data_IF_235475566286
#
_entry.id   IF_235475566286
#
_cell.length_a   1.000
_cell.length_b   1.000
_cell.length_c   1.000
_cell.angle_alpha   90.00
_cell.angle_beta   90.00
_cell.angle_gamma   90.00
#
_symmetry.space_group_name_H-M   'P 1'
#
loop_
_entity.id
_entity.type
_entity.pdbx_description
1 polymer ?
#
# COMPACT_ATOMS: atom_id res chain seq x y z
N UNK A 1 29.35 -24.11 -27.44
CA UNK A 1 28.11 -24.47 -27.29
C UNK A 1 27.07 -23.12 -26.59
N UNK A 2 26.64 -22.44 -27.66
CA UNK A 2 25.99 -21.62 -27.14
C UNK A 2 24.31 -21.85 -27.21
N UNK A 3 23.65 -22.61 -26.18
CA UNK A 3 22.34 -23.01 -26.26
C UNK A 3 21.91 -21.35 -25.55
N UNK A 4 20.32 -21.20 -26.08
CA UNK A 4 19.80 -19.78 -26.08
C UNK A 4 19.78 -19.58 -24.44
N UNK A 5 19.70 -18.06 -24.32
CA UNK A 5 20.06 -17.21 -23.00
C UNK A 5 19.37 -18.19 -22.02
N UNK A 6 19.79 -18.56 -20.67
CA UNK A 6 18.52 -19.70 -19.94
C UNK A 6 17.80 -17.80 -19.32
N UNK A 7 16.59 -18.26 -19.36
CA UNK A 7 15.69 -17.27 -18.85
C UNK A 7 15.73 -17.00 -17.49
N UNK A 8 16.11 -15.88 -17.63
CA UNK A 8 16.29 -15.34 -15.92
C UNK A 8 15.46 -16.29 -14.32
N UNK A 9 15.54 -16.72 -13.43
CA UNK A 9 14.83 -16.99 -12.22
C UNK A 9 13.46 -16.24 -12.24
N UNK A 10 12.36 -16.73 -12.26
CA UNK A 10 10.79 -16.01 -11.83
C UNK A 10 10.99 -15.32 -11.07
N UNK A 11 11.38 -15.82 -9.52
CA UNK A 11 11.45 -14.52 -8.45
C UNK A 11 12.22 -13.85 -8.58
N UNK A 12 13.80 -13.72 -9.15
CA UNK A 12 14.67 -12.66 -9.76
C UNK A 12 13.54 -11.77 -10.01
N UNK A 13 12.98 -12.30 -11.07
CA UNK A 13 12.49 -11.19 -12.22
C UNK A 13 10.99 -10.67 -11.50
N UNK A 14 10.46 -11.46 -10.72
CA UNK A 14 9.32 -10.76 -10.23
C UNK A 14 9.89 -9.71 -9.16
N UNK A 15 11.09 -10.10 -8.03
CA UNK A 15 11.79 -9.01 -7.18
C UNK A 15 12.20 -7.77 -8.05
N UNK A 16 13.01 -7.98 -9.09
CA UNK A 16 13.41 -6.19 -9.75
C UNK A 16 11.94 -5.97 -10.24
N UNK A 17 11.58 -6.35 -10.93
CA UNK A 17 9.92 -5.84 -11.19
C UNK A 17 9.09 -4.90 -10.16
N UNK A 18 9.00 -5.62 -8.94
CA UNK A 18 8.17 -5.39 -7.87
C UNK A 18 9.04 -3.66 -7.22
N UNK A 19 10.36 -4.06 -7.36
CA UNK A 19 11.22 -2.74 -6.68
C UNK A 19 11.29 -1.82 -7.87
N UNK A 20 10.97 -1.78 -9.04
CA UNK A 20 10.89 -0.66 -10.29
C UNK A 20 9.42 0.15 -10.00
N UNK A 21 8.71 -0.52 -9.69
CA UNK A 21 7.46 -0.61 -9.44
C UNK A 21 6.81 -0.01 -8.49
N UNK A 22 7.33 -0.22 -7.28
CA UNK A 22 7.56 0.21 -6.19
C UNK A 22 8.21 1.68 -5.56
N UNK A 23 9.33 1.67 -6.45
CA UNK A 23 10.15 2.80 -6.15
C UNK A 23 9.68 4.08 -7.29
N UNK A 24 9.06 3.73 -8.32
CA UNK A 24 7.99 4.48 -9.34
C UNK A 24 7.29 5.25 -8.23
N UNK A 25 6.46 4.19 -7.60
CA UNK A 25 5.02 4.67 -6.39
C UNK A 25 5.77 5.61 -5.78
N UNK A 26 6.84 5.33 -4.89
CA UNK A 26 7.10 5.99 -3.60
C UNK A 26 7.53 7.51 -3.74
N UNK A 27 7.88 8.20 -5.34
CA UNK A 27 8.93 8.61 -5.67
C UNK A 27 7.28 9.79 -6.16
N UNK A 28 6.87 8.79 -7.00
CA UNK A 28 5.65 9.53 -7.27
C UNK A 28 4.59 10.09 -5.98
N UNK A 29 3.95 9.25 -4.87
CA UNK A 29 3.69 9.64 -3.66
C UNK A 29 4.16 10.78 -3.06
N UNK A 30 5.97 11.08 -2.73
CA UNK A 30 6.63 11.92 -2.63
C UNK A 30 6.46 13.42 -3.36
N UNK A 31 6.61 13.50 -4.47
CA UNK A 31 6.00 14.14 -5.19
C UNK A 31 4.03 14.95 -4.74
N UNK A 32 3.72 14.34 -4.54
CA UNK A 32 2.39 14.39 -4.31
C UNK A 32 2.28 14.82 -2.56
N UNK A 33 3.59 15.11 -1.42
CA UNK A 33 3.85 15.56 0.16
C UNK A 33 3.31 14.55 0.38
N UNK A 34 3.56 13.15 0.07
CA UNK A 34 3.46 11.69 0.94
C UNK A 34 3.96 10.68 0.80
N UNK A 35 3.39 9.55 1.36
CA UNK A 35 4.37 8.18 0.98
C UNK A 35 3.69 7.06 0.67
N UNK A 36 4.09 5.93 0.41
CA UNK A 36 3.45 4.39 0.27
C UNK A 36 2.81 4.23 1.09
N UNK A 37 3.43 4.36 2.47
CA UNK A 37 3.15 4.17 3.83
C UNK A 37 2.02 5.01 4.09
N UNK A 38 2.33 6.26 4.08
CA UNK A 38 1.52 7.20 4.72
C UNK A 38 0.07 6.79 3.97
N UNK A 39 -0.06 6.72 2.75
CA UNK A 39 -1.23 6.49 1.93
C UNK A 39 -1.62 5.25 2.43
N UNK A 40 -1.36 4.58 2.57
CA UNK A 40 -1.82 2.75 3.40
C UNK A 40 -2.30 3.34 4.75
N UNK A 41 -2.06 3.96 5.33
CA UNK A 41 -2.89 4.11 6.63
C UNK A 41 -3.55 4.87 6.22
N UNK A 42 -3.34 6.22 5.83
CA UNK A 42 -4.73 6.81 5.28
C UNK A 42 -6.15 6.08 4.59
N UNK A 43 -5.91 5.34 3.54
CA UNK A 43 -6.90 4.50 2.81
C UNK A 43 -7.11 3.26 4.15
N UNK A 44 -6.62 2.68 5.08
CA UNK A 44 -7.08 2.05 6.44
C UNK A 44 -8.50 2.89 7.10
N UNK A 45 -7.54 4.29 7.67
CA UNK A 45 -8.13 4.93 8.23
C UNK A 45 -9.60 5.65 8.10
N UNK A 46 -9.56 5.81 7.01
CA UNK A 46 -10.74 6.28 6.25
C UNK A 46 -11.66 5.09 5.69
N UNK A 47 -11.51 3.74 5.32
CA UNK A 47 -12.06 3.15 5.82
C UNK A 47 -13.04 2.65 6.91
N UNK A 48 -12.57 2.93 8.07
CA UNK A 48 -12.74 2.77 9.28
C UNK A 48 -12.92 1.28 9.63
N UNK A 49 -12.80 0.29 8.90
CA UNK A 49 -13.04 -0.94 8.84
C UNK A 49 -11.92 -1.80 9.75
N UNK A 50 -11.00 -0.90 10.40
CA UNK A 50 -10.12 -2.13 11.37
C UNK A 50 -10.66 -1.64 13.00
N UNK A 51 -10.59 -3.22 13.70
CA UNK A 51 -11.01 -2.96 14.94
C UNK A 51 -9.94 -2.10 15.98
N UNK A 52 -8.71 -3.44 15.78
CA UNK A 52 -7.34 -2.77 16.59
C UNK A 52 -6.75 -2.56 15.92
N UNK A 53 -5.36 -1.59 16.58
CA UNK A 53 -4.08 -1.49 15.52
C UNK A 53 -3.05 -2.81 15.27
N UNK A 54 -3.28 -4.03 15.98
CA UNK A 54 -2.88 -4.83 15.73
C UNK A 54 -3.19 -5.67 14.59
N UNK A 55 -4.85 -5.47 14.59
CA UNK A 55 -5.69 -6.35 12.48
C UNK A 55 -5.02 -5.24 11.74
N UNK A 56 -5.03 -3.89 12.17
CA UNK A 56 -4.29 -2.72 10.78
C UNK A 56 -2.98 -2.82 10.72
N UNK A 57 -2.03 -3.26 11.51
CA UNK A 57 -1.19 -3.49 11.33
C UNK A 57 -0.63 -5.09 10.36
N UNK A 58 -1.29 -5.84 10.73
CA UNK A 58 -1.37 -7.24 10.26
C UNK A 58 -2.01 -7.12 8.32
N UNK A 59 -2.91 -6.06 7.83
CA UNK A 59 -3.74 -5.64 6.95
C UNK A 59 -2.16 -5.23 6.60
N UNK A 60 -1.79 -4.16 6.36
CA UNK A 60 -0.55 -3.97 6.07
C UNK A 60 0.78 -4.34 6.06
N UNK A 61 0.76 -5.61 6.53
CA UNK A 61 2.24 -6.52 6.39
C UNK A 61 2.99 -5.92 7.51
N UNK A 62 2.91 -5.08 8.59
CA UNK A 62 4.26 -4.48 8.92
C UNK A 62 3.76 -4.52 10.62
N UNK A 63 4.63 -4.54 11.16
CA UNK A 63 4.89 -4.41 13.02
C UNK A 63 3.84 -4.03 13.36
N UNK A 64 3.61 -4.19 14.89
CA UNK A 64 2.62 -2.62 15.82
C UNK A 64 3.47 -1.56 15.88
N UNK A 65 4.63 -1.70 16.23
CA UNK A 65 5.30 -0.85 16.42
C UNK A 65 5.55 -0.33 15.27
N UNK A 66 5.99 -0.23 14.02
CA UNK A 66 6.34 0.79 12.54
C UNK A 66 4.79 1.39 12.21
N UNK A 67 3.56 0.38 12.52
CA UNK A 67 2.06 1.17 12.50
C UNK A 67 2.09 2.19 13.31
N UNK A 68 2.30 1.97 14.64
CA UNK A 68 2.45 2.99 15.58
C UNK A 68 3.11 4.49 15.39
N UNK A 69 4.72 4.21 14.77
CA UNK A 69 5.23 5.05 14.31
C UNK A 69 4.60 6.14 12.95
N UNK A 70 3.98 5.18 12.45
CA UNK A 70 3.17 5.91 11.12
C UNK A 70 2.03 7.09 11.57
N UNK A 71 1.42 6.12 12.33
CA UNK A 71 0.43 6.80 13.11
C UNK A 71 0.74 8.00 13.79
N UNK A 72 1.51 8.11 14.97
CA UNK A 72 2.29 9.34 15.53
C UNK A 72 2.59 10.44 14.38
N UNK A 73 3.41 10.01 13.53
CA UNK A 73 3.63 10.74 12.57
C UNK A 73 2.44 11.81 11.44
N UNK A 74 1.90 10.74 11.52
CA UNK A 74 0.64 11.61 10.64
C UNK A 74 -0.38 12.41 11.55
N UNK A 75 -0.53 11.93 12.95
CA UNK A 75 -0.86 12.78 14.14
C UNK A 75 -0.24 14.19 14.18
N UNK A 76 1.12 13.91 14.78
CA UNK A 76 1.81 14.79 14.69
C UNK A 76 1.93 16.45 13.52
N UNK A 77 1.82 15.51 12.36
CA UNK A 77 1.35 16.20 11.03
C UNK A 77 -0.14 17.03 11.03
N UNK A 78 -1.01 16.89 12.11
CA UNK A 78 -2.68 16.77 12.06
C UNK A 78 -3.28 16.11 10.91
N UNK A 79 -2.84 15.46 10.60
CA UNK A 79 -3.62 14.66 9.13
C UNK A 79 -4.54 13.35 9.82
N UNK A 80 -4.17 12.60 10.65
CA UNK A 80 -4.85 11.84 11.30
C UNK A 80 -5.17 12.31 12.82
N UNK A 81 -6.70 12.12 13.31
CA UNK A 81 -6.86 11.89 14.77
C UNK A 81 -6.94 11.21 15.71
N UNK A 82 -6.53 10.64 16.83
CA UNK A 82 -7.10 9.37 17.40
C UNK A 82 -7.71 9.51 18.80
N UNK A 83 -8.61 8.74 19.05
CA UNK A 83 -9.00 8.38 20.43
C UNK A 83 -9.36 7.34 20.81
N UNK A 84 -10.38 7.04 22.17
CA UNK A 84 -10.60 5.70 22.69
C UNK A 84 -11.61 6.02 23.22
N UNK A 85 -13.44 5.42 23.10
CA UNK A 85 -14.67 5.51 23.41
C UNK A 85 -14.38 5.06 24.39
N UNK A 86 -14.50 5.87 26.02
CA UNK A 86 -14.85 5.53 27.57
C UNK A 86 -15.55 3.97 27.47
N UNK A 87 -16.69 3.94 26.91
CA UNK A 87 -17.17 2.32 26.78
C UNK A 87 -16.30 1.03 26.15
N UNK A 88 -15.44 1.40 25.29
CA UNK A 88 -14.59 0.41 24.90
C UNK A 88 -13.23 0.91 24.70
N UNK A 89 -12.07 0.62 25.90
CA UNK A 89 -10.96 1.88 25.69
C UNK A 89 -9.49 0.72 24.61
N UNK A 90 -10.31 -0.49 24.43
CA UNK A 90 -9.33 -1.66 23.98
C UNK A 90 -9.44 -1.15 22.31
N UNK A 91 -10.71 -0.30 21.83
CA UNK A 91 -10.32 -0.29 20.35
C UNK A 91 -9.88 1.14 20.24
N UNK A 92 -8.60 1.39 19.29
CA UNK A 92 -8.42 2.88 19.07
C UNK A 92 -9.19 3.31 18.22
N UNK A 93 -10.01 4.71 18.22
CA UNK A 93 -10.58 5.36 17.32
C UNK A 93 -9.40 6.20 16.27
N UNK A 94 -9.87 6.29 14.51
CA UNK A 94 -8.97 7.15 14.49
C UNK A 94 -9.85 8.01 13.16
N UNK A 95 -9.72 8.92 12.28
CA UNK A 95 -10.04 10.07 11.71
C UNK A 95 -9.52 10.26 11.23
N UNK A 96 -9.11 10.88 9.39
CA UNK A 96 -8.93 12.19 9.01
C UNK A 96 -9.11 13.29 9.41
N UNK A 97 -8.34 14.28 9.40
CA UNK A 97 -8.74 15.63 9.69
C UNK A 97 -9.32 16.17 8.21
N UNK A 98 -9.22 17.88 8.19
CA UNK A 98 -9.62 17.70 7.04
C UNK A 98 -8.48 18.11 6.00
N UNK A 99 -7.22 18.16 7.06
CA UNK A 99 -6.13 18.45 6.11
C UNK A 99 -5.73 17.01 5.55
N UNK A 100 -6.15 16.35 6.44
CA UNK A 100 -5.36 14.57 5.96
C UNK A 100 -6.65 14.04 4.89
N UNK A 101 -7.63 14.77 4.93
CA UNK A 101 -8.73 14.39 3.67
C UNK A 101 -8.14 15.39 2.50
N UNK A 102 -7.66 16.01 2.30
CA UNK A 102 -7.22 16.74 1.28
C UNK A 102 -5.85 16.33 0.66
N UNK A 103 -5.07 15.58 1.64
CA UNK A 103 -3.96 14.94 1.38
C UNK A 103 -4.43 13.73 0.74
N UNK A 104 -5.50 12.58 1.09
CA UNK A 104 -6.05 11.83 0.93
C UNK A 104 -6.14 11.85 -0.54
N UNK A 105 -7.52 12.69 -1.01
CA UNK A 105 -7.67 13.27 -2.38
C UNK A 105 -6.58 12.95 -3.21
N UNK A 106 -5.17 13.68 -3.09
CA UNK A 106 -4.33 13.87 -3.87
C UNK A 106 -3.66 12.82 -4.17
N UNK A 107 -3.36 11.99 -3.11
CA UNK A 107 -2.44 10.77 -3.09
C UNK A 107 -3.68 9.32 -4.18
N UNK A 108 -4.82 9.73 -3.82
CA UNK A 108 -5.32 8.71 -4.70
C UNK A 108 -5.72 9.08 -6.03
N UNK A 109 -5.29 10.38 -6.40
CA UNK A 109 -5.16 10.61 -7.73
C UNK A 109 -3.61 10.07 -8.18
N UNK A 110 -2.89 9.97 -7.59
CA UNK A 110 -1.42 9.80 -7.69
C UNK A 110 -1.61 8.01 -8.29
N UNK A 111 -2.21 7.43 -7.04
CA UNK A 111 -2.58 6.16 -6.80
C UNK A 111 -3.45 5.63 -8.26
N UNK A 112 -4.33 6.51 -8.73
CA UNK A 112 -5.06 6.07 -9.97
C UNK A 112 -3.99 6.08 -11.16
N UNK A 113 -3.55 7.37 -11.24
CA UNK A 113 -2.24 7.49 -12.31
C UNK A 113 -1.11 6.21 -12.20
N UNK A 114 -1.11 6.07 -11.43
CA UNK A 114 0.08 5.15 -10.83
C UNK A 114 -0.35 4.20 -11.73
N UNK A 115 -1.57 3.28 -11.42
CA UNK A 115 -2.55 2.06 -12.20
C UNK A 115 -2.21 1.77 -13.37
N UNK A 116 -3.02 3.37 -13.56
CA UNK A 116 -2.95 3.35 -15.26
C UNK A 116 -1.92 2.98 -15.74
N UNK A 117 -1.11 4.20 -15.13
CA UNK A 117 0.76 3.16 -16.22
C UNK A 117 0.86 2.24 -16.36
N UNK A 118 0.86 1.49 -15.40
CA UNK A 118 1.14 0.15 -15.44
C UNK A 118 0.08 -0.77 -16.39
N UNK A 119 -1.09 0.01 -16.38
CA UNK A 119 -1.92 -1.31 -17.53
C UNK A 119 -1.72 -0.47 -18.75
N UNK A 120 -1.44 0.59 -19.01
CA UNK A 120 -1.32 1.09 -20.46
C UNK A 120 -0.54 0.64 -21.37
N UNK A 121 0.29 -0.48 -20.80
CA UNK A 121 1.48 -1.33 -21.99
C UNK A 121 0.61 -2.69 -22.01
N UNK A 122 -0.47 -3.07 -21.16
CA UNK A 122 -1.03 -4.40 -21.14
C UNK A 122 -2.57 -4.15 -21.91
N UNK A 123 -3.21 -5.10 -22.49
CA UNK A 123 -4.96 -5.41 -22.90
C UNK A 123 -5.82 -6.07 -21.67
N UNK A 124 -6.54 -5.40 -21.70
CA UNK A 124 -7.87 -6.07 -20.62
C UNK A 124 -7.88 -7.51 -20.04
N UNK A 125 -7.14 -8.17 -20.79
CA UNK A 125 -6.83 -9.72 -21.02
C UNK A 125 -5.95 -9.90 -20.10
N UNK A 126 -4.84 -9.23 -20.63
CA UNK A 126 -3.21 -9.12 -20.19
C UNK A 126 -3.11 -9.26 -18.79
N UNK A 127 -4.17 -8.13 -18.14
CA UNK A 127 -4.15 -7.76 -17.10
C UNK A 127 -5.22 -8.63 -16.08
N UNK A 128 -5.43 -9.36 -16.81
CA UNK A 128 -6.56 -10.16 -15.95
C UNK A 128 -5.64 -11.75 -15.54
N UNK A 129 -5.20 -11.45 -16.79
CA UNK A 129 -4.26 -12.93 -17.03
C UNK A 129 -2.58 -12.52 -16.13
N UNK A 130 -1.98 -11.54 -15.99
CA UNK A 130 -1.28 -11.19 -14.44
C UNK A 130 -1.84 -11.69 -13.76
N UNK A 131 -2.86 -11.12 -13.12
CA UNK A 131 -3.70 -10.96 -11.18
C UNK A 131 -3.66 -12.54 -11.15
N UNK A 132 -4.09 -13.34 -12.10
CA UNK A 132 -4.14 -14.81 -12.13
C UNK A 132 -2.76 -15.27 -11.89
N UNK A 133 -1.49 -15.28 -12.71
CA UNK A 133 -0.47 -15.72 -12.70
C UNK A 133 -0.20 -15.34 -11.30
N UNK A 134 0.47 -14.27 -10.76
CA UNK A 134 0.90 -13.06 -9.76
C UNK A 134 0.36 -13.87 -8.34
N UNK A 135 -1.35 -14.50 -8.37
CA UNK A 135 -1.79 -15.17 -7.41
C UNK A 135 -1.18 -16.63 -7.50
N UNK A 136 -1.47 -17.54 -8.89
CA UNK A 136 -0.62 -18.20 -8.39
C UNK A 136 0.49 -19.07 -7.94
N UNK A 137 1.43 -18.10 -8.73
CA UNK A 137 2.60 -17.80 -8.30
C UNK A 137 2.74 -17.70 -6.03
N UNK A 138 1.97 -16.53 -5.58
CA UNK A 138 1.83 -16.64 -4.11
C UNK A 138 1.51 -17.89 -3.63
N UNK A 139 0.42 -18.45 -4.34
CA UNK A 139 0.08 -19.68 -3.39
C UNK A 139 1.23 -21.14 -3.94
N UNK A 140 1.83 -20.89 -5.02
CA UNK A 140 2.83 -21.70 -5.03
C UNK A 140 4.12 -21.48 -4.23
N UNK A 141 3.83 -20.56 -3.23
CA UNK A 141 5.13 -20.69 -1.86
C UNK A 141 4.67 -20.31 -0.82
N UNK A 142 3.29 -21.05 -0.51
CA UNK A 142 2.10 -21.48 0.66
C UNK A 142 1.77 -19.95 1.38
N UNK A 143 1.61 -18.74 0.93
CA UNK A 143 0.73 -17.78 1.94
C UNK A 143 -0.22 -17.28 1.32
#
# INVERSE_FOLDING_TARGET
MNGPPAQPPIGLQLSRTARVVTNAFERAMAQAGGSASAWQVLVLVRAGQWGTQAEMAEAMGITGATLTHHLNALEDQGLVRRWREASNRRVQQAALTEAGEELFDRLREVAMRHDQRLRSTLSEKEVEQLGRLLEKVRVGVGS
#
